data_IF_166006760248
#
_entry.id   IF_166006760248
#
_cell.length_a   1.000
_cell.length_b   1.000
_cell.length_c   1.000
_cell.angle_alpha   90.00
_cell.angle_beta   90.00
_cell.angle_gamma   90.00
#
_symmetry.space_group_name_H-M   'P 1'
#
loop_
_entity.id
_entity.type
_entity.pdbx_description
1 polymer ?
#
# COMPACT_ATOMS: atom_id res chain seq x y z
N UNK A 1 3.02 -68.12 -32.60
CA UNK A 1 2.38 -67.04 -32.82
C UNK A 1 2.17 -65.84 -32.18
N UNK A 2 3.36 -64.74 -32.31
CA UNK A 2 3.44 -64.09 -31.21
C UNK A 2 2.72 -62.69 -31.78
N UNK A 3 2.21 -61.89 -30.50
CA UNK A 3 2.01 -60.48 -30.16
C UNK A 3 2.88 -60.10 -29.32
N UNK A 4 3.78 -59.15 -29.90
CA UNK A 4 3.88 -57.89 -29.10
C UNK A 4 2.55 -56.92 -28.72
N UNK A 5 2.82 -56.47 -27.67
CA UNK A 5 2.03 -55.20 -27.55
C UNK A 5 3.29 -54.53 -26.19
N UNK A 6 3.79 -53.57 -27.19
CA UNK A 6 4.59 -52.57 -26.39
C UNK A 6 3.41 -51.48 -25.78
N UNK A 7 3.81 -51.72 -24.53
CA UNK A 7 2.61 -50.49 -24.04
C UNK A 7 3.90 -49.37 -23.47
N UNK A 8 3.93 -48.19 -24.18
CA UNK A 8 4.28 -47.16 -23.83
C UNK A 8 4.63 -46.19 -22.66
N UNK A 9 5.51 -46.68 -22.16
CA UNK A 9 5.95 -45.87 -20.72
C UNK A 9 5.73 -44.33 -21.32
N UNK A 10 4.75 -43.76 -20.94
CA UNK A 10 4.46 -42.54 -20.93
C UNK A 10 4.87 -41.82 -19.30
N UNK A 11 6.51 -41.02 -19.58
CA UNK A 11 6.74 -40.86 -18.48
C UNK A 11 6.18 -39.43 -18.25
N UNK A 12 5.33 -39.33 -17.01
CA UNK A 12 4.86 -37.85 -16.79
C UNK A 12 5.96 -37.20 -16.16
N UNK A 13 6.65 -36.14 -17.00
CA UNK A 13 7.14 -35.41 -16.48
C UNK A 13 6.70 -34.21 -16.37
N UNK A 14 5.98 -34.40 -14.63
CA UNK A 14 4.85 -33.25 -14.30
C UNK A 14 6.19 -32.21 -14.32
N UNK A 15 6.15 -31.36 -15.20
CA UNK A 15 6.45 -29.80 -15.32
C UNK A 15 6.49 -29.18 -13.71
N UNK A 16 7.46 -29.27 -13.00
CA UNK A 16 7.90 -28.40 -12.04
C UNK A 16 7.57 -27.12 -12.36
N UNK A 17 6.57 -26.67 -12.50
CA UNK A 17 6.21 -24.84 -12.73
C UNK A 17 5.69 -24.60 -11.10
N UNK A 18 6.45 -25.10 -9.73
CA UNK A 18 5.86 -25.01 -8.52
C UNK A 18 5.99 -23.66 -8.77
N UNK A 19 4.84 -23.19 -9.29
CA UNK A 19 4.12 -21.47 -9.05
C UNK A 19 3.90 -21.38 -7.27
N UNK A 20 5.15 -20.52 -7.21
CA UNK A 20 5.37 -20.05 -5.40
C UNK A 20 4.23 -18.98 -5.34
N UNK A 21 3.64 -19.51 -4.27
CA UNK A 21 2.46 -18.85 -3.45
C UNK A 21 1.73 -17.28 -4.33
N UNK A 22 0.33 -18.44 -4.34
CA UNK A 22 -1.05 -17.27 -4.31
C UNK A 22 -1.21 -17.50 -3.26
N UNK A 23 -0.80 -15.92 -2.69
CA UNK A 23 -0.90 -16.30 -1.15
C UNK A 23 -1.72 -14.85 -0.87
N UNK A 24 -2.68 -14.71 -0.51
CA UNK A 24 -3.55 -13.58 -0.03
C UNK A 24 -2.60 -12.34 0.41
N UNK A 25 -2.43 -11.52 0.40
CA UNK A 25 -2.37 -10.12 0.97
C UNK A 25 -3.25 -9.41 1.68
N UNK A 26 -2.50 -8.76 2.83
CA UNK A 26 -3.06 -7.92 4.16
C UNK A 26 -3.22 -6.22 2.52
N UNK A 27 -4.07 -5.79 2.85
CA UNK A 27 -4.93 -4.27 2.18
C UNK A 27 -4.81 -4.02 3.24
N UNK A 28 -3.66 -2.97 3.36
CA UNK A 28 -4.57 -1.89 4.84
C UNK A 28 -4.87 -0.95 3.78
N UNK A 29 -6.07 0.41 4.28
CA UNK A 29 -6.48 1.24 3.75
C UNK A 29 -6.78 1.74 5.12
N UNK A 30 -6.18 3.14 4.36
CA UNK A 30 -6.45 4.66 5.13
C UNK A 30 -7.34 5.90 4.51
N UNK A 31 -7.79 6.36 5.43
CA UNK A 31 -8.57 7.83 4.25
C UNK A 31 -8.23 9.10 5.66
N UNK A 32 -8.12 10.11 3.94
CA UNK A 32 -7.50 11.55 4.57
C UNK A 32 -8.72 12.32 4.19
N UNK A 33 -8.59 13.75 4.63
CA UNK A 33 -9.14 14.69 3.90
C UNK A 33 -8.01 15.92 4.36
N UNK A 34 -7.60 16.13 3.38
CA UNK A 34 -6.11 16.66 3.17
C UNK A 34 -5.09 16.14 3.79
N UNK A 35 -4.69 16.62 4.71
CA UNK A 35 -3.46 16.06 5.88
C UNK A 35 -4.52 15.44 7.24
N UNK A 36 -5.46 15.61 7.19
CA UNK A 36 -6.34 15.29 8.75
C UNK A 36 -6.80 13.66 7.93
N UNK A 37 -6.38 12.89 9.12
CA UNK A 37 -7.03 11.35 9.05
C UNK A 37 -8.44 11.34 9.44
N UNK A 38 -9.26 10.63 8.42
CA UNK A 38 -10.77 10.51 9.05
C UNK A 38 -11.24 8.78 8.67
N UNK A 39 -10.09 7.96 8.79
CA UNK A 39 -10.91 6.78 8.38
C UNK A 39 -11.40 6.69 9.88
N UNK A 40 -11.55 6.65 11.06
CA UNK A 40 -12.57 6.30 12.02
C UNK A 40 -13.79 6.93 11.53
N UNK A 41 -13.80 7.71 10.63
CA UNK A 41 -15.27 7.98 10.27
C UNK A 41 -15.63 7.85 8.98
N UNK A 42 -14.72 7.19 8.53
CA UNK A 42 -15.11 6.50 6.73
C UNK A 42 -15.70 5.11 6.53
N UNK A 43 -16.47 5.13 6.43
CA UNK A 43 -16.97 3.68 5.32
C UNK A 43 -16.32 3.59 4.34
N UNK A 44 -15.63 2.33 4.28
CA UNK A 44 -14.59 2.00 3.12
C UNK A 44 -14.92 0.82 2.57
N UNK A 45 -15.60 0.27 1.47
CA UNK A 45 -16.11 -0.90 0.72
C UNK A 45 -14.95 -1.23 -0.41
N UNK A 46 -14.50 -2.26 -0.76
CA UNK A 46 -13.49 -3.26 -1.05
C UNK A 46 -14.45 -3.50 -2.71
N UNK A 47 -14.02 -3.65 -3.73
CA UNK A 47 -14.61 -3.84 -4.85
C UNK A 47 -13.64 -4.73 -5.69
N UNK A 48 -13.85 -5.90 -6.55
CA UNK A 48 -12.77 -6.10 -7.70
C UNK A 48 -13.34 -5.24 -8.73
N UNK A 49 -12.05 -4.93 -9.23
CA UNK A 49 -12.44 -4.10 -10.26
C UNK A 49 -12.92 -4.64 -11.53
N UNK A 50 -14.67 -3.42 -11.89
CA UNK A 50 -15.32 -3.82 -12.91
C UNK A 50 -16.46 -4.27 -12.02
N UNK A 51 -16.43 -4.62 -11.03
CA UNK A 51 -17.42 -5.77 -9.89
C UNK A 51 -18.55 -4.78 -8.77
N UNK A 52 -18.55 -3.41 -9.15
CA UNK A 52 -19.15 -2.27 -8.14
C UNK A 52 -20.74 -2.37 -7.62
N UNK A 53 -21.13 -3.88 -7.87
CA UNK A 53 -22.26 -3.95 -7.44
C UNK A 53 -21.96 -5.12 -6.03
N UNK A 54 -20.86 -5.38 -5.95
CA UNK A 54 -20.31 -6.89 -5.31
C UNK A 54 -19.51 -6.35 -4.33
N UNK A 55 -19.60 -5.87 -2.81
CA UNK A 55 -18.35 -6.13 -1.95
C UNK A 55 -17.66 -7.29 -2.09
N UNK A 56 -16.17 -6.83 -1.73
CA UNK A 56 -15.16 -8.25 -1.68
C UNK A 56 -14.70 -7.75 -0.21
N UNK A 57 -15.51 -9.12 0.27
CA UNK A 57 -15.16 -9.31 1.91
C UNK A 57 -15.67 -8.16 2.73
N UNK A 58 -15.40 -8.29 3.73
CA UNK A 58 -15.82 -7.76 4.85
C UNK A 58 -14.31 -7.28 5.99
N UNK A 59 -13.99 -5.75 6.05
CA UNK A 59 -13.07 -5.35 6.52
C UNK A 59 -12.83 -5.29 7.87
N UNK A 60 -11.60 -5.54 8.48
CA UNK A 60 -11.71 -5.28 10.33
C UNK A 60 -11.51 -4.27 10.39
N UNK A 61 -11.32 -3.29 11.47
CA UNK A 61 -11.22 -1.43 11.92
C UNK A 61 -9.70 -2.19 13.33
N UNK A 62 -9.21 -2.18 12.72
CA UNK A 62 -8.02 -1.56 13.94
C UNK A 62 -7.02 -0.84 14.25
N UNK A 63 -6.81 0.04 15.31
CA UNK A 63 -6.25 1.51 15.53
C UNK A 63 -6.09 2.36 14.56
N UNK A 64 -7.51 2.84 14.20
CA UNK A 64 -6.98 3.79 12.70
C UNK A 64 -7.19 3.79 11.58
N UNK A 65 -6.67 1.77 11.81
CA UNK A 65 -6.85 1.49 9.91
C UNK A 65 -7.65 0.48 9.62
N UNK A 66 -7.81 0.05 7.83
CA UNK A 66 -8.76 -0.79 7.67
C UNK A 66 -7.97 -1.50 7.14
N UNK A 67 -8.06 -2.71 7.36
CA UNK A 67 -7.45 -4.06 7.44
C UNK A 67 -8.59 -5.58 6.17
N UNK A 68 -7.91 -5.76 5.22
CA UNK A 68 -8.51 -7.04 4.40
C UNK A 68 -7.67 -8.03 3.93
N UNK A 69 -8.18 -9.03 4.21
CA UNK A 69 -7.43 -9.87 3.10
C UNK A 69 -7.97 -9.94 2.07
N UNK A 70 -6.83 -10.22 0.88
CA UNK A 70 -7.12 -9.54 -0.75
C UNK A 70 -6.62 -11.09 -1.37
N UNK A 71 -6.85 -11.74 -2.24
CA UNK A 71 -5.73 -12.25 -3.19
C UNK A 71 -5.22 -11.24 -4.41
N UNK A 72 -4.23 -11.43 -4.56
CA UNK A 72 -3.55 -10.66 -5.91
C UNK A 72 -4.34 -9.92 -6.91
N UNK A 73 -4.50 -9.50 -7.39
CA UNK A 73 -5.52 -8.44 -8.67
C UNK A 73 -5.70 -6.65 -8.30
N UNK A 74 -7.10 -6.87 -9.40
CA UNK A 74 -6.96 -4.88 -9.27
C UNK A 74 -8.34 -5.09 -8.56
N UNK A 75 -8.08 -3.65 -7.52
CA UNK A 75 -9.55 -3.54 -6.83
C UNK A 75 -10.13 -1.91 -7.02
N UNK A 76 -10.92 -1.94 -6.66
CA UNK A 76 -11.89 -0.13 -6.67
C UNK A 76 -12.22 0.00 -5.47
N UNK A 77 -11.80 1.04 -4.54
CA UNK A 77 -12.48 1.20 -3.29
C UNK A 77 -13.51 2.24 -3.20
N UNK A 78 -14.61 1.99 -2.78
CA UNK A 78 -15.28 3.05 -2.40
C UNK A 78 -14.91 4.04 -0.84
N UNK A 79 -14.94 4.62 -0.77
CA UNK A 79 -14.79 5.64 0.71
C UNK A 79 -15.95 6.59 0.83
N UNK A 80 -16.74 6.48 1.79
CA UNK A 80 -17.72 7.29 2.05
C UNK A 80 -17.31 7.99 3.70
N UNK A 81 -17.24 9.21 3.21
CA UNK A 81 -16.87 9.63 4.92
C UNK A 81 -18.33 10.70 5.16
N UNK A 82 -18.43 9.89 6.53
CA UNK A 82 -19.84 10.06 6.91
C UNK A 82 -19.31 11.08 8.21
N UNK A 83 -20.32 11.85 9.32
CA UNK A 83 -20.69 12.65 10.70
C UNK A 83 -21.72 12.57 11.58
N UNK A 84 -21.99 12.25 12.18
CA UNK A 84 -23.07 12.62 12.79
C UNK A 84 -24.34 11.98 12.11
N UNK A 85 -24.58 10.89 11.26
CA UNK A 85 -25.41 10.55 10.24
C UNK A 85 -25.25 11.47 8.72
N UNK A 86 -24.56 11.92 8.53
CA UNK A 86 -24.54 12.62 6.99
C UNK A 86 -23.29 12.05 6.77
N UNK A 87 -23.69 11.75 5.56
CA UNK A 87 -22.50 11.58 4.16
C UNK A 87 -22.14 12.96 4.14
N UNK A 88 -20.98 13.50 3.92
CA UNK A 88 -20.11 14.69 4.00
C UNK A 88 -19.29 14.53 2.39
N UNK A 89 -18.74 13.34 2.07
CA UNK A 89 -17.94 12.81 0.69
C UNK A 89 -18.38 11.51 0.39
N UNK A 90 -18.18 11.68 -1.10
CA UNK A 90 -17.39 10.06 -1.35
C UNK A 90 -16.73 10.00 -1.98
N UNK A 91 -16.11 9.21 -2.40
CA UNK A 91 -14.71 9.10 -3.18
C UNK A 91 -14.40 7.83 -3.73
N UNK A 92 -14.30 7.28 -4.90
CA UNK A 92 -13.74 6.25 -5.47
C UNK A 92 -12.09 6.30 -5.63
N UNK A 93 -11.06 5.58 -5.19
CA UNK A 93 -10.15 4.52 -5.75
C UNK A 93 -9.94 4.00 -6.84
N UNK A 94 -9.54 3.78 -8.01
CA UNK A 94 -10.30 3.18 -9.00
C UNK A 94 -8.67 2.72 -9.71
N UNK A 95 -9.01 1.18 -9.60
CA UNK A 95 -8.12 0.10 -10.20
C UNK A 95 -6.78 0.29 -9.03
N UNK A 96 -6.66 -0.02 -8.07
CA UNK A 96 -5.71 -0.45 -7.25
C UNK A 96 -5.21 -1.81 -7.54
N UNK A 97 -3.42 -2.07 -8.20
CA UNK A 97 -2.81 -3.27 -8.34
C UNK A 97 -2.52 -3.44 -6.77
N UNK A 98 -3.21 -5.06 -6.54
CA UNK A 98 -2.70 -5.14 -5.32
C UNK A 98 -1.83 -6.88 -6.05
N UNK A 99 -0.11 -6.41 -5.61
CA UNK A 99 0.26 -7.56 -5.95
C UNK A 99 1.55 -7.89 -4.95
N UNK A 100 2.19 -9.35 -4.69
CA UNK A 100 3.18 -9.22 -3.84
C UNK A 100 4.25 -8.84 -4.50
N UNK A 101 5.14 -7.65 -3.57
CA UNK A 101 5.90 -7.09 -3.54
C UNK A 101 6.93 -7.22 -2.32
N UNK A 102 8.16 -7.76 -2.98
CA UNK A 102 9.25 -8.19 -1.92
C UNK A 102 9.56 -7.43 -0.77
N UNK A 103 9.35 -6.09 -0.97
CA UNK A 103 9.54 -5.24 -0.08
C UNK A 103 8.43 -5.18 1.13
N UNK A 104 7.15 -4.98 0.37
CA UNK A 104 5.85 -5.04 1.06
C UNK A 104 5.50 -6.13 2.62
N UNK A 105 6.28 -7.26 2.37
CA UNK A 105 5.92 -8.59 3.23
C UNK A 105 4.91 -9.19 3.29
N UNK A 106 3.60 -9.04 2.53
CA UNK A 106 2.82 -9.15 2.24
C UNK A 106 1.76 -8.41 2.41
N UNK A 107 1.91 -6.74 2.80
CA UNK A 107 1.19 -6.25 3.10
C UNK A 107 1.08 -4.99 2.26
N UNK A 108 0.22 -4.36 1.50
CA UNK A 108 0.07 -3.61 0.33
C UNK A 108 -0.81 -2.31 1.15
N UNK A 109 -0.46 -1.31 1.57
CA UNK A 109 -1.07 -0.17 2.10
C UNK A 109 -1.47 1.02 1.06
N UNK A 110 -3.08 1.58 0.92
CA UNK A 110 -3.72 2.33 0.22
C UNK A 110 -4.40 3.88 0.70
N UNK A 111 -3.85 4.93 0.33
CA UNK A 111 -4.42 5.81 0.97
C UNK A 111 -5.35 6.35 0.25
N UNK A 112 -6.44 6.89 0.65
CA UNK A 112 -7.66 7.73 -0.12
C UNK A 112 -7.69 8.28 0.52
N UNK A 113 -7.24 10.09 -0.58
CA UNK A 113 -7.68 11.40 0.25
C UNK A 113 -8.82 11.63 -0.98
N UNK A 114 -9.77 12.33 0.36
CA UNK A 114 -10.73 13.52 -0.18
C UNK A 114 -10.57 14.23 -0.88
N UNK A 115 -9.21 15.17 -0.78
CA UNK A 115 -8.94 16.52 -1.35
C UNK A 115 -7.75 15.78 -1.98
N UNK A 116 -8.41 16.78 -3.74
CA UNK A 116 -7.37 16.26 -4.70
C UNK A 116 -5.85 16.89 -4.64
N UNK A 117 -5.42 16.55 -5.63
CA UNK A 117 -3.60 17.09 -5.28
C UNK A 117 -2.92 16.61 -4.20
N UNK A 118 -3.31 15.49 -3.71
CA UNK A 118 -2.38 15.20 -2.53
C UNK A 118 -2.22 13.64 -3.25
N UNK A 119 -1.16 13.02 -2.01
CA UNK A 119 -1.02 11.77 -2.29
C UNK A 119 -0.30 10.97 -0.70
N UNK A 120 0.61 9.83 -0.81
CA UNK A 120 1.04 9.02 0.12
C UNK A 120 2.35 8.93 -0.26
N UNK A 121 3.26 8.86 0.79
CA UNK A 121 4.65 7.89 0.86
C UNK A 121 4.48 7.51 2.13
N UNK A 122 4.71 6.29 1.86
CA UNK A 122 5.18 5.10 2.89
C UNK A 122 6.59 4.89 3.20
N UNK A 123 7.05 5.33 4.21
CA UNK A 123 8.60 4.94 4.13
C UNK A 123 8.97 3.50 5.42
N UNK A 124 9.70 2.97 4.80
CA UNK A 124 10.11 1.54 5.55
C UNK A 124 10.84 1.75 5.80
N UNK A 125 11.99 1.38 7.08
CA UNK A 125 12.91 1.00 7.64
C UNK A 125 13.05 -0.59 7.47
N UNK A 126 14.28 -1.19 8.24
CA UNK A 126 14.70 -2.76 8.24
C UNK A 126 13.06 -3.60 8.93
N UNK A 127 13.06 -4.29 8.64
CA UNK A 127 11.46 -5.39 9.45
C UNK A 127 11.44 -5.12 10.61
N UNK A 128 10.42 -4.73 11.26
CA UNK A 128 10.63 -4.60 12.74
C UNK A 128 11.06 -3.28 13.49
N UNK A 129 11.28 -2.21 12.29
CA UNK A 129 12.13 -0.86 13.08
C UNK A 129 11.19 0.19 12.54
N UNK A 130 11.12 0.93 13.38
CA UNK A 130 10.29 2.13 13.22
C UNK A 130 11.37 3.57 12.44
N UNK A 131 11.00 3.74 11.36
CA UNK A 131 12.18 4.52 10.31
C UNK A 131 12.11 6.08 10.84
N UNK A 132 13.45 6.00 11.45
CA UNK A 132 13.43 8.47 11.68
C UNK A 132 13.22 8.58 10.50
N UNK A 133 12.75 9.47 9.93
CA UNK A 133 12.66 10.24 8.89
C UNK A 133 11.88 11.60 8.99
N UNK A 134 12.33 12.47 8.17
CA UNK A 134 11.95 13.93 8.38
C UNK A 134 12.00 14.02 6.61
N UNK A 135 10.25 14.58 6.19
CA UNK A 135 10.11 14.71 4.63
C UNK A 135 10.17 16.53 4.89
N UNK A 136 10.88 16.59 3.22
CA UNK A 136 11.03 18.55 3.00
C UNK A 136 10.75 18.53 1.88
N UNK A 137 10.32 19.64 1.26
CA UNK A 137 9.93 20.19 -0.20
C UNK A 137 12.01 19.60 -1.08
N UNK A 138 11.37 19.12 -1.71
CA UNK A 138 12.44 18.99 -2.96
C UNK A 138 12.81 20.19 -2.59
N UNK A 139 14.78 20.06 -2.60
CA UNK A 139 15.72 21.73 -2.75
C UNK A 139 15.09 22.74 -1.45
N UNK A 140 14.67 21.87 -0.46
CA UNK A 140 14.32 23.19 0.12
C UNK A 140 13.96 22.70 1.70
N UNK A 141 15.34 22.79 2.65
CA UNK A 141 15.51 21.89 3.84
C UNK A 141 15.37 22.52 4.96
N UNK A 142 14.77 23.67 4.99
CA UNK A 142 14.95 24.77 5.90
C UNK A 142 13.54 24.03 7.06
N UNK A 143 12.38 23.58 6.46
CA UNK A 143 11.26 23.68 7.35
C UNK A 143 11.12 22.23 6.57
N UNK A 144 10.63 21.00 7.52
CA UNK A 144 9.48 19.98 7.68
C UNK A 144 8.27 20.48 6.64
N UNK A 145 7.94 19.38 5.37
CA UNK A 145 7.14 19.52 4.69
C UNK A 145 5.70 19.30 5.47
N UNK A 146 5.84 18.02 6.07
CA UNK A 146 4.63 17.28 7.37
C UNK A 146 5.61 16.80 8.21
N UNK A 147 4.58 16.41 9.21
CA UNK A 147 4.76 15.16 10.44
C UNK A 147 4.70 14.30 10.08
N UNK A 148 5.17 12.69 10.30
CA UNK A 148 4.24 11.70 9.85
C UNK A 148 3.42 11.12 10.97
N UNK A 149 2.92 10.50 10.16
CA UNK A 149 1.92 9.53 10.92
C UNK A 149 2.85 8.10 10.92
N UNK A 150 3.11 7.83 11.89
CA UNK A 150 4.00 6.22 12.22
C UNK A 150 2.91 5.16 13.01
N UNK A 151 3.55 4.46 12.51
CA UNK A 151 2.85 3.20 13.49
C UNK A 151 4.62 2.37 14.07
N UNK A 152 4.34 1.03 14.17
CA UNK A 152 5.59 -0.02 14.91
C UNK A 152 6.77 -0.29 13.56
N UNK A 153 5.98 -0.22 12.15
CA UNK A 153 7.05 -0.50 11.09
C UNK A 153 7.20 0.38 9.87
N UNK A 154 6.22 1.72 10.41
CA UNK A 154 6.89 2.27 8.84
C UNK A 154 6.34 3.55 9.32
N UNK A 155 6.46 4.98 8.60
CA UNK A 155 6.53 6.49 8.59
C UNK A 155 5.67 6.60 7.29
N UNK A 156 4.44 7.39 7.71
CA UNK A 156 3.25 8.08 6.15
C UNK A 156 3.40 9.07 6.52
N UNK A 157 3.42 9.57 5.22
CA UNK A 157 3.31 10.83 5.11
C UNK A 157 2.16 11.10 4.12
N UNK A 158 0.91 12.06 4.34
CA UNK A 158 0.42 12.23 3.30
C UNK A 158 0.06 13.88 2.76
N UNK A 159 0.49 14.21 1.96
CA UNK A 159 1.36 15.37 1.21
C UNK A 159 1.03 15.98 0.12
N UNK A 160 0.91 17.25 -0.82
CA UNK A 160 0.25 16.96 -1.83
C UNK A 160 1.06 16.48 -3.04
N UNK A 161 1.24 16.58 -4.02
CA UNK A 161 1.04 15.34 -5.05
C UNK A 161 2.71 16.15 -5.60
N UNK A 162 3.77 15.66 -5.36
CA UNK A 162 5.36 16.67 -5.62
C UNK A 162 6.34 16.02 -5.81
N UNK A 163 7.56 16.39 -5.72
CA UNK A 163 9.19 15.53 -5.39
C UNK A 163 9.35 16.45 -3.62
N UNK A 164 9.38 15.71 -3.04
CA UNK A 164 10.26 16.35 -1.67
C UNK A 164 11.25 15.14 -1.32
N UNK A 165 12.72 15.70 -0.38
CA UNK A 165 13.49 15.16 0.02
C UNK A 165 13.28 14.46 1.44
N UNK A 166 14.15 13.45 1.67
CA UNK A 166 13.79 12.72 2.65
C UNK A 166 15.29 12.58 3.69
N UNK A 167 15.73 13.53 4.91
CA UNK A 167 16.46 13.45 5.65
C UNK A 167 16.48 11.99 6.14
N UNK A 168 17.03 10.98 6.36
CA UNK A 168 17.23 9.69 7.26
C UNK A 168 18.20 9.83 8.58
N UNK A 169 17.78 9.32 9.54
CA UNK A 169 18.73 9.04 10.68
C UNK A 169 18.67 8.17 11.03
N UNK A 170 19.80 7.35 11.06
CA UNK A 170 19.92 5.63 11.42
C UNK A 170 21.34 5.83 11.90
N UNK A 171 21.59 4.65 13.27
CA UNK A 171 22.70 4.76 13.81
C UNK A 171 23.50 5.52 13.62
N UNK A 172 23.50 6.84 14.01
CA UNK A 172 23.81 8.41 14.62
C UNK A 172 24.21 9.16 13.32
N UNK A 173 23.94 8.40 12.08
CA UNK A 173 24.61 8.96 10.87
C UNK A 173 22.88 9.57 10.17
N UNK A 174 23.07 10.92 9.33
CA UNK A 174 22.12 11.75 8.88
C UNK A 174 22.58 11.17 7.15
N UNK A 175 21.19 10.82 6.04
CA UNK A 175 21.57 10.10 5.09
C UNK A 175 20.19 10.96 4.29
N UNK A 176 20.58 11.93 3.31
CA UNK A 176 19.63 12.76 2.16
C UNK A 176 19.32 11.89 1.08
N UNK A 177 18.06 11.83 1.15
CA UNK A 177 17.98 10.82 -0.43
C UNK A 177 16.58 12.27 -1.05
N UNK A 178 16.64 12.58 -2.25
CA UNK A 178 16.25 13.71 -2.97
C UNK A 178 15.26 13.31 -4.29
N UNK A 179 14.08 14.27 -3.79
CA UNK A 179 13.23 14.12 -5.44
C UNK A 179 12.72 13.12 -5.20
N UNK A 180 12.41 12.19 -4.34
CA UNK A 180 11.78 11.24 -4.02
C UNK A 180 10.12 11.60 -4.16
N UNK A 181 9.35 11.31 -5.65
CA UNK A 181 8.04 11.45 -6.11
C UNK A 181 6.89 11.12 -5.34
N UNK A 182 6.04 11.97 -4.77
CA UNK A 182 4.79 11.58 -4.15
C UNK A 182 3.64 11.77 -5.06
N UNK A 183 3.00 10.45 -5.56
CA UNK A 183 2.23 10.29 -6.70
C UNK A 183 0.93 11.12 -6.87
N UNK A 184 0.54 12.05 -7.39
CA UNK A 184 -1.24 11.70 -7.41
C UNK A 184 -2.09 10.94 -7.16
N UNK A 185 -2.75 11.08 -6.06
CA UNK A 185 -3.81 9.86 -6.03
C UNK A 185 -3.48 9.02 -5.76
N UNK A 186 -2.44 8.61 -5.35
CA UNK A 186 -1.55 6.97 -5.04
C UNK A 186 -1.26 6.97 -3.98
N UNK A 187 -0.32 5.91 -3.55
CA UNK A 187 0.62 5.72 -2.47
C UNK A 187 1.91 5.22 -2.86
N UNK A 188 2.85 6.07 -2.67
CA UNK A 188 4.53 5.11 -3.19
C UNK A 188 5.04 4.48 -1.54
N UNK A 189 5.27 3.21 -1.99
CA UNK A 189 6.70 2.75 -0.87
C UNK A 189 7.77 3.01 -1.18
N UNK A 190 8.10 3.24 0.10
CA UNK A 190 9.72 3.60 -0.60
C UNK A 190 10.84 2.80 0.97
N UNK A 191 11.41 1.90 0.49
CA UNK A 191 12.03 1.45 1.76
C UNK A 191 14.00 1.87 1.97
N UNK A 192 14.11 2.50 3.03
CA UNK A 192 15.60 2.84 3.27
C UNK A 192 16.16 2.16 2.57
N UNK A 193 17.18 2.05 2.05
CA UNK A 193 18.27 1.47 1.46
C UNK A 193 19.15 1.60 2.44
N UNK A 194 19.67 -0.12 2.57
CA UNK A 194 20.41 -0.47 3.66
C UNK A 194 22.01 0.37 3.24
N UNK A 195 22.56 0.84 4.66
CA UNK A 195 24.28 1.76 4.21
C UNK A 195 24.94 1.03 3.41
N UNK A 196 25.44 1.45 2.29
CA UNK A 196 26.78 0.85 1.95
C UNK A 196 28.04 0.54 3.20
#
# INVERSE_FOLDING_TARGET
MPRLILALTAVLVANAIAGGRTGELTLELRAFNGTDEVTAHTRLTVHRAGERGDPFGQPTSADGRVLLKVPQGIYDVQAIHEREGRVLNIRWANRLVVTPYPDEGGQHLEVINFKNGFGALQIRGKPGTLPDVVLYEAGKRDKPAASPLTTSSYALFVVPAAAYDVLVRAAGKSSWYTALDVPLDRTRLWVIPDAP
#
